data_IF_612813415142
#
_entry.id   IF_612813415142
#
_cell.length_a   1.000
_cell.length_b   1.000
_cell.length_c   1.000
_cell.angle_alpha   90.00
_cell.angle_beta   90.00
_cell.angle_gamma   90.00
#
_symmetry.space_group_name_H-M   'P 1'
#
loop_
_entity.id
_entity.type
_entity.pdbx_description
1 polymer ?
#
# COMPACT_ATOMS: atom_id res chain seq x y z
N UNK A 1 5.41 17.98 -13.95
CA UNK A 1 4.77 17.72 -15.44
C UNK A 1 5.56 17.22 -16.40
N UNK A 2 5.39 16.25 -17.19
CA UNK A 2 6.39 15.50 -18.08
C UNK A 2 6.68 16.20 -18.80
N UNK A 3 7.51 15.57 -19.95
CA UNK A 3 8.18 17.02 -20.92
C UNK A 3 7.06 16.46 -21.94
N UNK A 4 6.65 15.27 -22.55
CA UNK A 4 5.73 15.60 -23.61
C UNK A 4 4.31 16.41 -23.54
N UNK A 5 3.88 16.11 -21.89
CA UNK A 5 2.71 17.50 -21.80
C UNK A 5 3.18 18.97 -21.84
N UNK A 6 4.45 19.60 -21.08
CA UNK A 6 5.07 20.46 -21.21
C UNK A 6 4.57 21.25 -22.58
N UNK A 7 5.79 20.36 -23.53
CA UNK A 7 5.94 20.49 -24.93
C UNK A 7 4.51 20.93 -25.39
N UNK A 8 3.03 19.91 -24.66
CA UNK A 8 1.96 20.20 -25.34
C UNK A 8 1.20 21.87 -24.96
N UNK A 9 1.79 21.72 -23.91
CA UNK A 9 1.72 22.69 -23.15
C UNK A 9 2.20 24.49 -24.08
N UNK A 10 3.58 24.23 -24.24
CA UNK A 10 4.45 25.62 -24.76
C UNK A 10 3.44 25.50 -26.12
N UNK A 11 3.28 24.68 -27.34
CA UNK A 11 2.84 24.09 -28.80
C UNK A 11 1.32 24.84 -28.35
N UNK A 12 0.55 24.64 -27.41
CA UNK A 12 -0.93 25.47 -27.43
C UNK A 12 -0.96 27.14 -27.04
N UNK A 13 -0.22 27.43 -26.24
CA UNK A 13 -0.30 28.61 -25.79
C UNK A 13 0.34 30.00 -26.99
N UNK A 14 -0.70 29.72 -27.96
CA UNK A 14 -0.92 30.66 -29.12
C UNK A 14 -1.95 31.00 -29.20
N UNK A 15 -2.22 32.87 -30.14
CA UNK A 15 -3.13 33.20 -30.39
C UNK A 15 -4.18 33.58 -29.15
N UNK A 16 -2.96 33.91 -27.62
CA UNK A 16 -3.87 34.39 -26.80
C UNK A 16 -3.36 35.92 -26.50
N UNK A 17 -4.97 36.91 -26.19
CA UNK A 17 -4.65 37.90 -25.77
C UNK A 17 -4.16 37.79 -24.32
N UNK A 18 -3.18 38.55 -24.12
CA UNK A 18 -2.51 38.47 -23.06
C UNK A 18 -2.06 39.91 -21.78
N UNK A 19 -2.57 39.99 -20.91
CA UNK A 19 -2.78 41.24 -19.88
C UNK A 19 -2.19 41.01 -18.71
N UNK A 20 -2.01 42.32 -18.02
CA UNK A 20 -0.81 42.65 -16.96
C UNK A 20 -1.35 42.24 -16.06
N UNK A 21 -2.73 43.03 -15.66
CA UNK A 21 -3.56 42.37 -14.16
C UNK A 21 -3.74 40.84 -14.33
N UNK A 22 -3.53 40.63 -12.85
CA UNK A 22 -4.08 39.45 -12.21
C UNK A 22 -5.28 39.30 -12.11
N UNK A 23 -6.23 38.65 -13.58
CA UNK A 23 -7.55 38.16 -13.22
C UNK A 23 -7.80 37.25 -13.03
N UNK A 24 -8.86 36.63 -12.61
CA UNK A 24 -9.14 35.41 -12.50
C UNK A 24 -8.85 34.33 -13.77
N UNK A 25 -8.20 33.35 -14.30
CA UNK A 25 -7.52 32.42 -15.58
C UNK A 25 -8.49 32.26 -16.35
N UNK A 26 -10.44 32.04 -16.02
CA UNK A 26 -11.20 32.05 -16.63
C UNK A 26 -12.02 33.03 -17.83
N UNK A 27 -11.69 34.13 -17.07
CA UNK A 27 -11.91 35.55 -18.09
C UNK A 27 -10.93 36.04 -18.67
N UNK A 28 -9.41 36.00 -18.25
CA UNK A 28 -8.22 36.56 -18.74
C UNK A 28 -7.19 35.81 -19.14
N UNK A 29 -6.18 35.91 -19.58
CA UNK A 29 -4.80 35.36 -19.50
C UNK A 29 -3.82 36.12 -18.78
N UNK A 30 -3.36 36.74 -17.72
CA UNK A 30 -2.23 37.50 -17.13
C UNK A 30 -1.11 36.72 -17.79
N UNK A 31 -0.10 37.83 -17.99
CA UNK A 31 1.33 37.65 -17.97
C UNK A 31 1.97 37.01 -16.96
N UNK A 32 2.15 37.11 -15.90
CA UNK A 32 1.99 36.60 -14.67
C UNK A 32 1.95 35.05 -14.59
N UNK A 33 0.56 34.45 -15.00
CA UNK A 33 -0.08 33.52 -14.72
C UNK A 33 0.88 32.65 -15.85
N UNK A 34 1.01 32.85 -16.71
CA UNK A 34 2.05 32.09 -18.24
C UNK A 34 3.64 32.23 -17.23
N UNK A 35 4.31 33.12 -16.60
CA UNK A 35 5.34 33.03 -15.76
C UNK A 35 5.25 31.69 -15.20
N UNK A 36 4.63 32.32 -14.74
CA UNK A 36 4.60 30.88 -13.58
C UNK A 36 4.45 29.73 -13.92
N UNK A 37 3.47 29.76 -14.96
CA UNK A 37 3.44 28.24 -15.86
C UNK A 37 4.60 27.91 -16.21
N UNK A 38 5.68 28.34 -16.94
CA UNK A 38 6.14 28.20 -17.37
C UNK A 38 7.96 27.94 -16.67
N UNK A 39 8.01 28.93 -15.46
CA UNK A 39 8.83 28.64 -14.68
C UNK A 39 8.96 27.03 -13.72
N UNK A 40 7.52 26.87 -13.71
CA UNK A 40 7.08 25.18 -13.43
C UNK A 40 7.79 24.00 -14.27
N UNK A 41 8.19 24.26 -14.84
CA UNK A 41 8.89 23.49 -16.32
C UNK A 41 10.39 23.08 -16.28
N UNK A 42 10.33 21.86 -15.60
CA UNK A 42 11.10 21.18 -15.32
C UNK A 42 12.64 21.56 -16.44
N UNK A 43 12.61 21.09 -17.39
CA UNK A 43 13.21 21.23 -18.79
C UNK A 43 13.49 22.20 -19.03
N UNK A 44 14.77 22.95 -19.30
CA UNK A 44 15.31 24.18 -19.31
C UNK A 44 15.06 24.39 -20.66
N UNK A 45 14.76 23.73 -21.83
CA UNK A 45 15.18 23.85 -23.08
C UNK A 45 13.88 23.99 -23.69
N UNK A 46 12.55 23.44 -22.96
CA UNK A 46 11.00 23.40 -23.17
C UNK A 46 10.37 24.63 -22.66
N UNK A 47 10.99 25.05 -21.40
CA UNK A 47 10.98 26.49 -20.70
C UNK A 47 11.21 27.68 -21.20
N UNK A 48 13.02 27.55 -22.02
CA UNK A 48 13.18 28.70 -23.02
C UNK A 48 12.81 28.80 -23.77
N UNK A 49 12.15 27.93 -24.66
CA UNK A 49 10.71 27.91 -25.58
C UNK A 49 9.74 28.78 -25.55
N UNK A 50 9.22 28.79 -24.82
CA UNK A 50 8.00 28.68 -23.87
C UNK A 50 7.78 30.32 -23.47
N UNK A 51 9.09 30.28 -23.27
CA UNK A 51 9.49 31.72 -22.68
C UNK A 51 9.86 32.86 -24.00
N UNK A 52 10.28 32.42 -25.06
CA UNK A 52 10.31 32.86 -26.61
C UNK A 52 9.30 33.04 -27.34
N UNK A 53 8.28 32.18 -27.12
CA UNK A 53 7.27 32.09 -27.64
C UNK A 53 5.79 33.21 -26.70
N UNK A 54 6.07 33.38 -25.93
CA UNK A 54 5.08 34.46 -25.29
C UNK A 54 4.66 35.59 -26.60
N UNK A 55 5.67 36.48 -26.51
CA UNK A 55 5.51 37.55 -27.29
C UNK A 55 5.72 37.14 -29.37
N UNK A 56 5.96 36.14 -29.26
CA UNK A 56 6.12 35.57 -30.92
C UNK A 56 4.83 35.32 -31.33
N UNK A 57 3.52 34.61 -30.44
CA UNK A 57 2.61 33.79 -31.22
C UNK A 57 1.45 34.39 -29.87
N UNK A 58 1.90 35.26 -29.40
CA UNK A 58 0.73 36.31 -28.87
C UNK A 58 0.58 37.30 -28.35
N UNK A 59 -0.63 38.29 -28.50
CA UNK A 59 -0.78 39.56 -28.56
C UNK A 59 -1.00 40.10 -27.09
N UNK A 60 0.26 40.86 -26.86
CA UNK A 60 0.21 41.79 -25.18
C UNK A 60 -0.40 42.90 -25.53
N UNK A 61 -1.18 43.03 -24.64
CA UNK A 61 -1.50 44.46 -24.13
C UNK A 61 -0.18 45.37 -23.88
N UNK A 62 -0.32 46.58 -24.33
CA UNK A 62 0.50 47.89 -23.79
C UNK A 62 1.58 48.04 -22.43
N UNK A 63 0.53 47.64 -21.78
CA UNK A 63 1.11 47.14 -19.96
C UNK A 63 1.64 46.70 -19.51
N UNK A 64 0.82 44.92 -20.64
CA UNK A 64 2.10 43.45 -20.51
C UNK A 64 2.99 43.75 -20.98
N UNK A 65 3.70 44.22 -21.87
CA UNK A 65 4.90 44.34 -23.06
C UNK A 65 5.77 45.04 -22.05
N UNK A 66 5.62 46.27 -21.33
CA UNK A 66 6.11 47.52 -20.25
C UNK A 66 6.12 46.62 -19.39
N UNK A 67 5.35 45.57 -18.78
CA UNK A 67 5.69 45.15 -17.15
C UNK A 67 6.65 43.75 -17.27
N UNK A 68 6.92 43.39 -18.79
CA UNK A 68 7.16 42.06 -18.85
C UNK A 68 8.24 41.46 -17.68
N UNK A 69 9.62 41.97 -17.78
CA UNK A 69 10.29 41.60 -17.17
C UNK A 69 9.60 41.54 -15.37
N UNK A 70 9.36 42.27 -14.87
CA UNK A 70 8.87 42.62 -13.23
C UNK A 70 8.09 41.02 -13.49
N UNK A 71 7.21 40.78 -14.56
CA UNK A 71 5.79 39.42 -14.77
C UNK A 71 6.70 38.09 -14.47
N UNK A 72 7.80 37.97 -15.39
CA UNK A 72 8.99 36.86 -15.49
C UNK A 72 9.48 36.50 -13.84
N UNK A 73 9.94 37.58 -13.57
CA UNK A 73 10.62 37.81 -12.23
C UNK A 73 9.94 37.20 -10.94
N UNK A 74 8.63 37.50 -10.85
CA UNK A 74 7.44 37.16 -10.22
C UNK A 74 7.25 35.96 -10.41
N UNK A 75 6.99 35.64 -11.41
CA UNK A 75 6.32 34.16 -11.85
C UNK A 75 7.18 33.04 -11.58
N UNK A 76 8.73 33.67 -11.78
CA UNK A 76 9.45 32.68 -11.13
C UNK A 76 9.31 32.07 -9.57
N UNK A 77 8.99 32.96 -8.83
CA UNK A 77 8.87 32.84 -7.50
C UNK A 77 8.03 32.32 -7.08
N UNK A 78 7.15 31.53 -7.82
CA UNK A 78 5.78 31.23 -7.86
C UNK A 78 5.19 30.12 -8.83
N UNK A 79 6.61 29.39 -8.73
CA UNK A 79 6.16 28.45 -10.07
C UNK A 79 5.07 27.04 -9.90
N UNK A 80 4.55 27.45 -10.80
CA UNK A 80 3.14 26.13 -10.71
C UNK A 80 2.66 25.64 -12.30
N UNK A 81 3.28 24.70 -13.08
CA UNK A 81 3.39 23.75 -14.13
C UNK A 81 1.43 23.83 -14.61
N UNK A 82 1.19 23.44 -13.43
CA UNK A 82 -0.62 23.44 -13.38
C UNK A 82 -1.32 24.11 -14.08
N UNK A 83 -0.73 25.70 -14.28
CA UNK A 83 -1.05 26.70 -14.94
C UNK A 83 -1.44 26.93 -16.19
N UNK A 84 -0.44 26.08 -16.35
CA UNK A 84 -1.01 26.49 -18.48
C UNK A 84 -1.82 25.13 -18.75
N UNK A 85 -1.84 24.05 -18.13
CA UNK A 85 -3.51 23.37 -18.84
C UNK A 85 -4.68 23.94 -18.35
N UNK A 86 -5.03 24.96 -17.21
CA UNK A 86 -5.76 25.65 -16.97
C UNK A 86 -5.86 26.57 -17.90
N UNK A 87 -5.12 27.45 -18.51
CA UNK A 87 -5.14 28.98 -19.41
C UNK A 87 -5.72 27.95 -20.64
N UNK A 88 -5.05 26.86 -21.14
CA UNK A 88 -5.59 26.19 -22.25
C UNK A 88 -7.04 25.46 -22.11
N UNK A 89 -7.49 25.34 -21.20
CA UNK A 89 -8.50 24.76 -21.05
C UNK A 89 -9.68 26.04 -21.31
N UNK A 90 -9.49 27.06 -20.69
CA UNK A 90 -10.26 28.01 -20.76
C UNK A 90 -10.41 28.96 -22.07
N UNK A 91 -8.95 28.91 -22.23
CA UNK A 91 -8.64 29.99 -23.72
C UNK A 91 -8.05 29.07 -24.50
N UNK A 92 -8.19 28.46 -24.95
CA UNK A 92 -8.00 27.09 -26.56
C UNK A 92 -8.73 25.75 -25.99
N UNK A 93 -9.91 25.71 -25.82
CA UNK A 93 -10.38 24.73 -25.51
C UNK A 93 -10.62 23.83 -26.63
N UNK A 94 -10.43 23.88 -27.66
CA UNK A 94 -10.49 22.77 -28.39
C UNK A 94 -9.48 21.82 -28.78
N UNK A 95 -8.16 22.52 -28.58
CA UNK A 95 -7.03 21.76 -28.51
C UNK A 95 -6.85 21.65 -26.76
N UNK A 96 -7.10 22.33 -25.93
CA UNK A 96 -7.24 21.46 -24.40
C UNK A 96 -7.73 19.96 -24.56
N UNK A 97 -9.13 19.93 -25.70
CA UNK A 97 -9.64 18.88 -25.33
C UNK A 97 -9.22 17.71 -25.99
N UNK A 98 -8.59 18.00 -27.32
CA UNK A 98 -7.67 16.68 -28.20
C UNK A 98 -6.74 16.69 -27.95
N UNK A 99 -5.94 17.57 -27.41
CA UNK A 99 -4.27 16.97 -27.13
C UNK A 99 -3.98 17.16 -25.40
N UNK A 100 -4.29 18.02 -24.91
CA UNK A 100 -4.22 18.51 -23.29
C UNK A 100 -4.57 17.14 -22.71
N UNK A 101 -5.86 16.58 -22.95
CA UNK A 101 -6.81 16.28 -21.60
C UNK A 101 -6.46 14.75 -22.18
N UNK A 102 -6.13 13.92 -23.25
CA UNK A 102 -5.79 12.62 -23.09
C UNK A 102 -4.59 12.48 -22.59
N UNK A 103 -3.45 13.50 -23.22
CA UNK A 103 -2.04 13.23 -22.58
C UNK A 103 -2.37 13.22 -21.05
N UNK A 104 -3.06 14.20 -20.31
CA UNK A 104 -3.46 14.57 -18.66
C UNK A 104 -3.70 12.74 -18.38
N UNK A 105 -4.36 11.94 -18.74
CA UNK A 105 -5.00 10.77 -18.87
C UNK A 105 -4.07 9.82 -19.04
N UNK A 106 -3.38 9.75 -20.11
CA UNK A 106 -2.50 9.14 -19.98
C UNK A 106 -0.85 9.03 -19.18
N UNK A 107 -0.93 10.64 -18.47
CA UNK A 107 -0.12 10.86 -17.56
C UNK A 107 -0.37 10.15 -16.04
N UNK A 108 -1.92 9.59 -15.90
CA UNK A 108 -2.56 9.73 -14.11
C UNK A 108 -1.92 8.30 -14.54
N UNK A 109 -2.45 7.10 -15.80
CA UNK A 109 -2.41 6.28 -15.40
C UNK A 109 -1.06 5.72 -15.83
N UNK A 110 0.11 6.40 -16.29
CA UNK A 110 1.28 5.85 -16.08
C UNK A 110 1.90 6.09 -15.30
N UNK A 111 1.36 7.11 -14.01
CA UNK A 111 1.82 7.27 -12.87
C UNK A 111 1.09 6.05 -11.81
N UNK A 112 -0.28 5.72 -12.08
CA UNK A 112 -0.99 5.02 -11.00
C UNK A 112 0.12 3.26 -11.64
N UNK A 113 0.46 3.30 -13.07
CA UNK A 113 1.13 1.69 -12.82
C UNK A 113 2.79 2.16 -11.87
N UNK A 114 3.22 3.09 -12.37
CA UNK A 114 4.63 3.24 -11.86
C UNK A 114 4.34 2.69 -10.24
N UNK A 115 3.43 3.89 -9.41
CA UNK A 115 3.17 3.39 -8.01
C UNK A 115 3.10 1.83 -7.77
N UNK A 116 2.35 1.24 -8.49
CA UNK A 116 1.84 0.13 -8.88
C UNK A 116 3.26 -0.81 -8.56
N UNK A 117 4.31 -0.42 -9.39
CA UNK A 117 5.12 -1.43 -9.90
C UNK A 117 5.89 -1.42 -8.81
N UNK A 118 6.23 0.26 -8.34
CA UNK A 118 7.00 0.45 -6.81
C UNK A 118 6.16 0.00 -5.79
N UNK A 119 4.96 -0.72 -5.20
CA UNK A 119 4.66 -0.82 -4.02
C UNK A 119 4.69 -2.84 -4.56
N UNK A 120 5.05 -3.05 -5.55
CA UNK A 120 5.25 -4.85 -5.81
C UNK A 120 6.67 -4.83 -5.95
N UNK A 121 7.76 -4.03 -6.06
CA UNK A 121 8.88 -3.90 -5.47
C UNK A 121 9.43 -4.12 -4.02
N UNK A 122 8.60 -3.08 -3.06
CA UNK A 122 8.79 -2.79 -1.83
C UNK A 122 8.55 -3.73 -0.79
N UNK A 123 7.00 -4.25 -0.98
CA UNK A 123 6.35 -5.40 -0.41
C UNK A 123 7.53 -6.76 -0.33
N UNK A 124 8.05 -6.68 0.50
CA UNK A 124 8.49 -8.01 1.38
C UNK A 124 7.59 -9.27 1.36
N UNK A 125 7.76 -9.96 0.90
CA UNK A 125 6.95 -11.57 0.77
C UNK A 125 6.09 -11.94 2.02
N UNK A 126 4.92 -11.75 1.80
CA UNK A 126 4.22 -12.23 3.21
C UNK A 126 4.55 -13.37 3.91
N UNK A 127 5.02 -12.50 4.88
CA UNK A 127 5.42 -13.63 6.54
C UNK A 127 4.20 -13.04 7.35
N UNK A 128 3.62 -14.04 7.39
CA UNK A 128 2.43 -13.92 8.70
C UNK A 128 3.81 -14.37 10.02
N UNK A 129 3.94 -13.34 10.59
CA UNK A 129 5.12 -13.57 12.28
C UNK A 129 3.40 -13.55 13.42
N UNK A 130 3.53 -14.60 14.29
CA UNK A 130 2.54 -14.54 15.44
C UNK A 130 2.89 -13.71 16.58
N UNK A 131 4.09 -13.68 16.73
CA UNK A 131 4.92 -13.16 17.89
C UNK A 131 4.80 -11.24 17.80
N UNK A 132 4.73 -10.94 16.14
CA UNK A 132 3.87 -9.17 15.99
C UNK A 132 2.57 -9.22 16.78
N UNK A 133 2.53 -8.11 17.10
CA UNK A 133 0.92 -7.55 18.11
C UNK A 133 0.15 -7.48 16.87
N UNK A 134 0.25 -7.18 15.92
CA UNK A 134 -0.93 -6.64 14.62
C UNK A 134 -1.89 -7.71 14.62
N UNK A 135 -3.02 -6.81 14.82
CA UNK A 135 -4.46 -7.64 14.76
C UNK A 135 -5.51 -7.03 13.25
N UNK A 136 -6.34 -7.18 13.22
CA UNK A 136 -7.37 -6.82 12.39
C UNK A 136 -8.12 -5.33 13.08
N UNK A 137 -8.04 -5.52 14.44
CA UNK A 137 -9.16 -4.35 15.35
C UNK A 137 -7.98 -3.51 15.01
N UNK A 138 -6.59 -3.73 15.77
CA UNK A 138 -6.06 -2.55 14.96
C UNK A 138 -5.69 -1.69 13.80
N UNK A 139 -6.07 -2.63 12.59
CA UNK A 139 -6.19 -2.27 11.35
C UNK A 139 -7.53 -1.11 11.11
N UNK A 140 -8.87 -1.82 12.07
CA UNK A 140 -10.17 -0.84 11.84
C UNK A 140 -9.75 0.20 12.69
N UNK A 141 -8.98 0.29 13.59
CA UNK A 141 -8.72 1.83 14.50
C UNK A 141 -7.90 2.86 13.90
N UNK A 142 -6.96 2.31 13.58
CA UNK A 142 -5.90 3.02 12.78
C UNK A 142 -7.00 3.60 11.23
N UNK A 143 -7.48 2.58 11.08
CA UNK A 143 -8.31 3.28 9.97
C UNK A 143 -9.68 4.21 9.83
N UNK A 144 -10.70 3.96 11.14
CA UNK A 144 -11.39 5.03 11.85
C UNK A 144 -10.62 6.40 12.15
N UNK A 145 -9.22 6.01 12.83
CA UNK A 145 -8.38 7.40 13.09
C UNK A 145 -7.85 8.14 11.64
N UNK A 146 -8.34 7.93 10.60
CA UNK A 146 -7.55 8.26 9.51
C UNK A 146 -5.75 8.23 9.64
N UNK A 147 -5.50 7.15 9.81
CA UNK A 147 -3.96 7.09 10.21
C UNK A 147 -3.49 6.81 8.80
N UNK A 148 -3.98 6.07 7.81
CA UNK A 148 -3.56 6.12 7.03
C UNK A 148 -3.20 7.09 6.00
N UNK A 149 -2.10 7.24 5.19
CA UNK A 149 -1.79 8.36 4.10
C UNK A 149 -2.34 8.07 2.61
N UNK A 150 -1.86 6.24 2.64
CA UNK A 150 -2.43 5.73 1.30
C UNK A 150 -2.74 4.34 1.26
N UNK A 151 -3.01 3.88 0.08
CA UNK A 151 -3.21 2.04 0.38
C UNK A 151 -2.14 1.57 0.54
N UNK A 152 -0.69 2.10 0.66
CA UNK A 152 0.27 0.74 0.63
C UNK A 152 0.24 0.86 1.87
N UNK A 153 0.12 1.48 2.86
CA UNK A 153 0.44 1.39 4.03
C UNK A 153 -0.77 0.40 4.12
N UNK A 154 -1.83 0.43 4.02
CA UNK A 154 -2.96 -0.64 4.18
C UNK A 154 -2.83 -1.78 3.59
N UNK A 155 -2.14 -1.98 2.37
CA UNK A 155 -1.82 -3.62 2.18
C UNK A 155 -0.38 -3.94 2.84
N UNK A 156 0.78 -3.28 3.38
CA UNK A 156 1.50 -3.83 4.08
C UNK A 156 1.06 -4.61 5.14
N UNK A 157 0.47 -3.85 6.19
CA UNK A 157 -1.06 -3.99 7.65
C UNK A 157 -1.50 -5.80 7.18
N UNK A 158 -2.38 -5.49 5.95
CA UNK A 158 -3.04 -6.71 5.39
C UNK A 158 -1.79 -7.63 5.09
N UNK A 159 -1.01 -7.32 4.33
CA UNK A 159 0.33 -8.58 4.37
C UNK A 159 0.75 -8.99 5.96
N UNK A 160 0.74 -8.56 6.84
CA UNK A 160 1.12 -9.48 8.01
C UNK A 160 -0.09 -9.94 8.63
N UNK A 161 -1.49 -9.53 8.16
CA UNK A 161 -2.79 -10.04 8.47
C UNK A 161 -2.71 -11.28 7.86
N UNK A 162 -2.84 -11.32 6.78
CA UNK A 162 -3.88 -12.52 5.62
C UNK A 162 -3.21 -12.53 4.35
N UNK A 163 -3.41 -14.04 3.69
CA UNK A 163 -2.89 -14.70 2.65
C UNK A 163 -4.09 -15.87 2.46
N UNK A 164 -4.14 -16.19 0.97
CA UNK A 164 -4.57 -17.06 0.78
C UNK A 164 -3.66 -18.41 -0.37
N UNK A 165 -4.16 -19.56 -0.56
CA UNK A 165 -3.36 -20.38 -1.70
C UNK A 165 -4.93 -20.89 -2.28
N UNK A 166 -4.42 -21.68 -2.96
CA UNK A 166 -5.42 -22.68 -4.19
C UNK A 166 -6.00 -23.97 -2.92
N UNK A 167 -6.83 -24.34 -2.46
CA UNK A 167 -7.47 -25.46 -1.78
C UNK A 167 -7.69 -26.34 -2.66
N UNK A 168 -8.30 -27.97 -2.36
CA UNK A 168 -8.90 -28.47 -2.86
C UNK A 168 -10.71 -28.48 -3.86
N UNK A 169 -10.92 -26.99 -3.39
CA UNK A 169 -12.31 -26.70 -4.15
C UNK A 169 -12.39 -25.07 -4.30
N UNK A 170 -11.68 -24.43 -3.15
CA UNK A 170 -11.92 -23.15 -3.31
C UNK A 170 -10.79 -22.58 -2.77
N UNK A 171 -10.44 -21.51 -2.89
CA UNK A 171 -9.32 -20.42 -2.17
C UNK A 171 -9.54 -20.66 -0.64
N UNK A 172 -7.93 -21.41 -0.34
CA UNK A 172 -8.21 -21.16 1.48
C UNK A 172 -7.30 -19.68 2.05
N UNK A 173 -8.06 -19.20 2.80
CA UNK A 173 -7.66 -17.81 3.36
C UNK A 173 -6.89 -18.24 4.56
N UNK A 174 -5.75 -17.66 5.25
CA UNK A 174 -5.37 -17.76 6.26
C UNK A 174 -5.12 -16.69 7.13
N UNK A 175 -5.87 -16.30 7.85
CA UNK A 175 -5.91 -15.15 8.44
C UNK A 175 -5.47 -15.11 10.17
N UNK A 176 -4.87 -14.50 10.47
CA UNK A 176 -3.95 -13.89 11.49
C UNK A 176 -5.35 -13.22 12.43
N UNK A 177 -5.45 -13.84 13.63
CA UNK A 177 -6.43 -13.74 14.56
C UNK A 177 -6.04 -13.95 16.37
N UNK A 178 -6.44 -12.74 17.21
CA UNK A 178 -6.32 -12.86 18.54
C UNK A 178 -7.22 -14.38 19.02
N UNK A 179 -6.65 -15.60 19.83
CA UNK A 179 -7.19 -16.35 20.99
C UNK A 179 -7.38 -15.75 22.47
N UNK A 180 -8.74 -15.06 22.63
CA UNK A 180 -8.99 -15.09 23.76
C UNK A 180 -8.70 -16.05 25.24
N UNK A 181 -8.79 -17.24 24.73
CA UNK A 181 -8.28 -18.43 25.81
C UNK A 181 -7.29 -18.87 25.64
N UNK A 182 -6.27 -18.18 24.97
CA UNK A 182 -4.97 -18.41 24.77
C UNK A 182 -3.92 -17.36 25.14
N UNK A 183 -4.36 -16.50 25.57
CA UNK A 183 -3.77 -15.00 25.11
C UNK A 183 -2.60 -14.95 24.21
N UNK A 184 -3.33 -15.42 23.22
CA UNK A 184 -2.37 -15.56 21.76
C UNK A 184 -2.78 -15.44 20.69
N UNK A 185 -1.53 -15.07 19.73
CA UNK A 185 -2.42 -14.75 18.13
C UNK A 185 -1.87 -15.92 17.60
N UNK A 186 -2.93 -16.37 16.64
CA UNK A 186 -3.34 -17.87 15.75
C UNK A 186 -3.37 -17.58 14.35
N UNK A 187 -3.28 -18.45 13.44
CA UNK A 187 -3.50 -18.25 12.50
C UNK A 187 -4.89 -19.20 11.62
N UNK A 188 -6.26 -18.65 11.69
CA UNK A 188 -7.03 -19.09 10.96
C UNK A 188 -7.39 -19.24 9.87
N UNK A 189 -8.00 -20.35 9.43
CA UNK A 189 -8.14 -20.79 7.92
C UNK A 189 -9.84 -20.38 7.73
N UNK A 190 -10.07 -19.69 6.86
CA UNK A 190 -11.59 -19.40 6.41
C UNK A 190 -11.56 -19.52 5.33
N UNK A 191 -12.70 -19.71 4.62
CA UNK A 191 -13.26 -19.55 3.25
C UNK A 191 -13.71 -17.79 3.21
N UNK A 192 -13.41 -17.43 1.94
CA UNK A 192 -13.79 -16.34 0.85
C UNK A 192 -14.56 -15.51 1.52
N UNK A 193 -16.01 -15.80 1.84
CA UNK A 193 -16.94 -15.01 2.02
C UNK A 193 -17.28 -14.38 3.86
N UNK A 194 -16.57 -15.22 4.46
CA UNK A 194 -16.18 -14.89 5.87
C UNK A 194 -15.00 -13.63 5.86
N UNK A 195 -13.52 -13.95 5.27
CA UNK A 195 -12.55 -12.63 5.21
C UNK A 195 -13.52 -11.49 4.53
N UNK A 196 -13.93 -11.98 3.53
CA UNK A 196 -14.65 -10.89 2.83
C UNK A 196 -15.47 -9.68 3.97
N UNK A 197 -16.68 -10.67 4.36
CA UNK A 197 -17.15 -9.97 5.32
C UNK A 197 -16.78 -8.97 6.83
N UNK A 198 -15.75 -9.15 6.75
CA UNK A 198 -14.66 -9.23 7.90
C UNK A 198 -13.56 -7.57 7.10
N UNK A 199 -13.53 -7.78 6.36
CA UNK A 199 -12.85 -6.32 5.48
C UNK A 199 -13.69 -5.52 4.84
N UNK A 200 -14.71 -6.07 5.06
CA UNK A 200 -15.76 -4.77 4.35
C UNK A 200 -16.29 -4.10 5.38
N UNK A 201 -16.33 -4.56 6.47
CA UNK A 201 -16.40 -3.61 8.05
C UNK A 201 -15.77 -2.29 8.38
N UNK A 202 -14.36 -3.07 7.66
CA UNK A 202 -13.09 -1.95 7.44
C UNK A 202 -13.45 -0.33 6.48
N UNK A 203 -14.12 0.43 7.11
CA UNK A 203 -14.34 1.74 6.37
C UNK A 203 -12.82 2.37 6.14
N UNK A 204 -11.99 2.38 5.22
CA UNK A 204 -10.86 3.34 5.15
C UNK A 204 -10.94 5.03 4.88
N UNK A 205 -9.98 5.89 5.64
CA UNK A 205 -9.89 7.30 5.93
C UNK A 205 -8.92 7.78 5.99
N UNK A 206 -8.75 8.12 4.59
CA UNK A 206 -6.84 8.75 3.94
C UNK A 206 -7.08 10.06 5.00
N UNK A 207 -6.06 9.74 5.78
CA UNK A 207 -5.58 11.39 6.67
C UNK A 207 -5.60 12.72 5.57
N UNK A 208 -5.71 12.80 4.32
CA UNK A 208 -5.21 13.98 3.69
C UNK A 208 -6.25 13.91 2.37
N UNK A 209 -7.49 13.61 3.30
CA UNK A 209 -9.03 13.99 2.24
C UNK A 209 -9.14 15.49 2.20
N UNK A 210 -8.73 16.02 1.07
CA UNK A 210 -9.00 17.59 1.29
C UNK A 210 -10.55 17.23 0.84
N UNK A 211 -11.29 18.34 1.06
CA UNK A 211 -12.58 18.36 1.29
C UNK A 211 -12.39 18.95 -0.53
N UNK A 212 -12.72 18.02 -1.36
CA UNK A 212 -12.34 18.60 -2.80
C UNK A 212 -13.73 18.91 -3.01
N UNK A 213 -14.32 19.95 -3.32
CA UNK A 213 -15.18 21.16 -3.77
C UNK A 213 -16.07 20.09 -4.35
N UNK A 214 -17.55 19.89 -4.43
CA UNK A 214 -18.85 19.58 -4.70
C UNK A 214 -18.69 19.39 -6.48
N UNK A 215 -18.04 18.45 -6.99
CA UNK A 215 -18.74 18.32 -8.22
C UNK A 215 -20.16 17.53 -7.93
N UNK A 216 -21.09 17.92 -8.57
CA UNK A 216 -22.48 17.93 -8.56
C UNK A 216 -23.09 17.12 -9.00
N UNK A 217 -22.31 16.24 -9.42
CA UNK A 217 -22.62 13.98 -9.07
C UNK A 217 -22.66 13.72 -8.44
N UNK A 218 -24.01 13.66 -7.70
CA UNK A 218 -24.45 12.94 -6.07
C UNK A 218 -24.32 11.69 -7.33
N UNK A 219 -23.30 10.47 -7.33
CA UNK A 219 -23.44 9.58 -7.05
C UNK A 219 -22.88 9.26 -5.66
N UNK A 220 -23.39 8.68 -5.19
CA UNK A 220 -23.24 7.83 -3.73
C UNK A 220 -22.22 7.09 -3.86
N UNK A 221 -20.66 7.52 -4.20
CA UNK A 221 -20.03 6.52 -4.27
C UNK A 221 -19.55 5.69 -2.75
N UNK A 222 -19.71 4.13 -3.15
CA UNK A 222 -19.65 3.33 -1.86
C UNK A 222 -18.07 3.82 -1.03
N UNK A 223 -18.15 3.39 0.26
CA UNK A 223 -17.29 3.86 0.84
C UNK A 223 -15.70 3.21 0.48
N UNK A 224 -14.71 3.53 0.56
CA UNK A 224 -13.67 2.65 0.33
C UNK A 224 -13.42 1.50 1.17
N UNK A 225 -12.97 0.14 1.11
CA UNK A 225 -13.17 -0.66 2.36
C UNK A 225 -11.98 -1.47 2.39
N UNK A 226 -11.77 -1.71 3.22
CA UNK A 226 -10.47 -2.84 3.14
C UNK A 226 -10.47 -4.38 2.28
N UNK A 227 -11.92 -4.28 2.09
CA UNK A 227 -12.28 -5.42 0.68
C UNK A 227 -12.00 -5.01 -0.53
N UNK A 228 -11.83 -3.59 -0.59
CA UNK A 228 -11.45 -3.27 -2.32
C UNK A 228 -9.85 -3.21 -2.50
N UNK A 229 -9.18 -3.21 -1.34
CA UNK A 229 -7.61 -2.77 -1.50
C UNK A 229 -7.11 -3.89 -1.53
N UNK A 230 -7.73 -4.94 -0.68
CA UNK A 230 -7.40 -6.28 -0.94
C UNK A 230 -7.46 -7.07 -2.37
N UNK A 231 -8.61 -6.69 -2.64
CA UNK A 231 -8.96 -7.29 -4.06
C UNK A 231 -7.96 -6.68 -5.53
N UNK A 232 -7.79 -5.10 -4.72
CA UNK A 232 -6.76 -4.35 -6.06
C UNK A 232 -5.37 -5.37 -6.29
N UNK A 233 -4.79 -5.49 -5.08
CA UNK A 233 -4.19 -5.97 -4.75
C UNK A 233 -3.58 -7.79 -4.50
N UNK A 234 -4.79 -8.16 -4.82
CA UNK A 234 -5.06 -9.86 -4.93
C UNK A 234 -3.65 -10.71 -4.65
N UNK A 235 -2.92 -10.56 -6.02
CA UNK A 235 -1.78 -11.25 -6.62
C UNK A 235 -0.54 -11.08 -5.30
N UNK A 236 -0.88 -10.34 -4.39
CA UNK A 236 0.12 -9.97 -3.23
C UNK A 236 0.15 -11.11 -2.23
N UNK A 237 -1.16 -11.49 -2.00
CA UNK A 237 -1.13 -12.08 -1.02
C UNK A 237 -1.53 -13.67 -1.24
N UNK A 238 -1.58 -14.18 -2.18
CA UNK A 238 -1.10 -15.09 -2.75
C UNK A 238 0.12 -16.16 -2.18
N UNK A 239 -0.28 -17.25 -2.20
CA UNK A 239 0.78 -18.42 -1.81
C UNK A 239 0.21 -19.95 -2.34
N UNK A 240 1.59 -20.63 -3.31
CA UNK A 240 1.06 -21.74 -4.05
C UNK A 240 0.75 -23.14 -3.34
N UNK A 241 0.62 -22.85 -1.85
CA UNK A 241 -0.19 -23.94 -1.41
C UNK A 241 0.35 -23.47 0.29
N UNK A 242 0.20 -24.68 1.07
CA UNK A 242 0.65 -24.82 2.66
C UNK A 242 1.82 -26.40 3.16
N UNK A 243 2.70 -26.23 3.77
CA UNK A 243 3.17 -27.02 4.36
C UNK A 243 3.38 -26.99 5.61
N UNK A 244 3.34 -28.09 6.41
CA UNK A 244 3.93 -27.88 7.67
C UNK A 244 4.89 -27.01 8.39
N UNK A 245 5.99 -27.26 7.86
CA UNK A 245 7.55 -26.43 7.69
C UNK A 245 7.85 -26.40 5.67
N UNK A 246 8.26 -25.07 5.78
CA UNK A 246 8.68 -24.86 4.38
C UNK A 246 9.57 -23.76 4.19
N UNK A 247 10.88 -23.90 3.29
CA UNK A 247 11.95 -23.08 3.63
C UNK A 247 12.09 -21.93 1.86
N UNK A 248 10.27 -22.70 1.11
CA UNK A 248 9.96 -22.11 0.13
C UNK A 248 9.09 -20.85 0.51
N UNK A 249 9.63 -19.47 0.36
CA UNK A 249 9.11 -18.47 0.52
C UNK A 249 7.39 -18.19 -0.40
N UNK A 250 7.36 -19.13 -1.41
CA UNK A 250 5.93 -19.14 -1.70
C UNK A 250 5.19 -20.06 -1.16
N UNK A 251 5.35 -20.80 -0.24
CA UNK A 251 4.26 -22.12 0.70
C UNK A 251 3.95 -21.20 1.44
N UNK A 252 3.30 -21.36 2.21
CA UNK A 252 2.95 -21.00 3.62
C UNK A 252 3.27 -22.22 4.70
N UNK A 253 4.12 -21.63 5.70
CA UNK A 253 4.14 -22.45 6.60
C UNK A 253 3.44 -22.35 7.78
N UNK A 254 2.85 -23.93 7.85
CA UNK A 254 1.36 -24.17 8.33
C UNK A 254 2.08 -23.86 10.68
N UNK A 255 3.06 -24.28 10.92
CA UNK A 255 3.52 -24.04 11.98
C UNK A 255 4.60 -22.86 12.25
N UNK A 256 3.90 -21.89 13.05
CA UNK A 256 4.40 -21.05 13.68
C UNK A 256 4.76 -20.86 14.94
N UNK A 257 5.13 -22.13 15.32
CA UNK A 257 5.84 -22.17 16.87
C UNK A 257 4.62 -23.24 17.91
N UNK A 258 5.00 -23.01 19.04
CA UNK A 258 4.16 -23.70 19.95
C UNK A 258 3.56 -22.33 20.44
N UNK A 259 1.96 -23.06 20.88
CA UNK A 259 0.49 -22.72 21.04
C UNK A 259 0.96 -21.58 22.56
N UNK A 260 1.73 -21.83 23.41
CA UNK A 260 1.83 -20.79 24.54
C UNK A 260 3.67 -20.25 24.69
N UNK A 261 3.10 -19.28 25.21
CA UNK A 261 4.36 -17.89 25.60
C UNK A 261 5.40 -19.19 26.16
N UNK A 262 6.67 -19.16 25.84
CA UNK A 262 7.67 -19.00 26.28
C UNK A 262 8.07 -18.27 27.54
N UNK A 263 8.22 -19.46 29.12
CA UNK A 263 8.13 -18.80 30.40
C UNK A 263 9.57 -18.53 30.18
N UNK A 264 9.95 -17.19 31.49
CA UNK A 264 11.87 -17.16 31.37
C UNK A 264 12.07 -17.80 33.05
N UNK A 265 11.16 -18.45 33.43
CA UNK A 265 11.90 -19.43 34.80
C UNK A 265 11.16 -21.01 34.57
N UNK A 266 11.95 -22.49 34.83
CA UNK A 266 11.24 -23.53 34.35
C UNK A 266 10.69 -23.80 35.92
N UNK A 267 9.04 -24.05 36.18
CA UNK A 267 8.85 -24.63 37.51
C UNK A 267 8.60 -25.97 37.25
N UNK A 268 10.30 -26.60 38.23
CA UNK A 268 10.25 -28.41 38.41
C UNK A 268 9.23 -28.86 39.30
N UNK A 269 8.55 -28.27 40.23
CA UNK A 269 7.46 -28.92 41.02
C UNK A 269 5.98 -29.36 40.49
N UNK A 270 5.94 -28.94 38.94
CA UNK A 270 4.61 -29.17 37.87
C UNK A 270 5.59 -29.89 36.79
N UNK A 271 6.47 -30.14 36.27
CA UNK A 271 7.90 -30.89 36.11
C UNK A 271 7.90 -32.48 36.44
N UNK A 272 7.54 -32.40 37.82
CA UNK A 272 8.48 -33.50 38.75
C UNK A 272 7.41 -34.59 38.69
N UNK A 273 5.97 -34.50 38.75
CA UNK A 273 4.91 -35.15 38.30
C UNK A 273 5.15 -36.23 37.57
N UNK A 274 5.21 -35.62 35.95
CA UNK A 274 5.79 -36.06 34.70
C UNK A 274 7.00 -36.66 35.01
N UNK A 275 8.54 -36.55 34.98
CA UNK A 275 9.20 -36.73 35.56
C UNK A 275 9.05 -38.45 36.09
N UNK A 276 8.39 -38.24 37.14
CA UNK A 276 8.51 -39.59 37.98
C UNK A 276 7.49 -40.44 37.93
N UNK A 277 6.67 -39.90 36.43
CA UNK A 277 5.66 -41.12 35.96
C UNK A 277 6.87 -41.84 34.65
N UNK A 278 7.32 -41.01 33.75
CA UNK A 278 8.29 -41.22 33.36
C UNK A 278 9.55 -42.45 33.87
N UNK A 279 10.04 -42.45 34.92
CA UNK A 279 11.06 -42.84 35.63
C UNK A 279 10.49 -43.88 36.14
N UNK A 280 9.73 -43.64 37.05
CA UNK A 280 9.05 -44.76 38.13
C UNK A 280 8.13 -45.80 37.12
N UNK A 281 7.00 -45.24 36.43
CA UNK A 281 6.05 -46.06 35.94
C UNK A 281 6.69 -46.80 34.54
N UNK A 282 6.60 -45.55 33.49
CA UNK A 282 7.28 -46.43 32.25
C UNK A 282 8.27 -46.90 31.94
N UNK A 283 9.81 -46.26 32.44
CA UNK A 283 10.82 -47.02 32.34
C UNK A 283 11.45 -47.90 33.79
N UNK A 284 10.24 -48.17 34.72
CA UNK A 284 10.65 -49.00 35.72
C UNK A 284 11.65 -49.03 36.97
N UNK A 285 11.96 -47.61 36.86
CA UNK A 285 13.26 -47.19 37.36
C UNK A 285 14.47 -47.57 36.75
N UNK A 286 14.65 -47.91 35.43
CA UNK A 286 15.78 -48.24 34.43
C UNK A 286 16.22 -46.89 34.22
N UNK A 287 17.81 -46.38 34.39
CA UNK A 287 17.82 -44.91 34.39
C UNK A 287 17.85 -44.46 32.75
N UNK A 288 18.61 -46.17 32.04
CA UNK A 288 19.06 -46.22 30.64
C UNK A 288 17.57 -45.82 30.09
N UNK A 289 16.70 -46.45 30.05
CA UNK A 289 15.12 -46.36 29.15
C UNK A 289 14.65 -45.24 29.70
N UNK A 290 14.50 -44.16 30.64
CA UNK A 290 14.27 -43.31 31.85
C UNK A 290 15.35 -41.82 30.59
N UNK A 291 16.44 -42.06 30.59
CA UNK A 291 16.93 -41.25 29.87
C UNK A 291 16.64 -41.55 28.56
N UNK A 292 16.77 -42.16 27.79
CA UNK A 292 16.14 -42.13 26.26
C UNK A 292 14.61 -41.39 25.94
N UNK A 293 14.09 -41.88 26.90
CA UNK A 293 12.56 -41.57 26.65
C UNK A 293 12.51 -40.07 26.54
N UNK A 294 13.19 -39.43 28.22
CA UNK A 294 13.31 -37.76 27.72
C UNK A 294 14.12 -36.91 26.66
N UNK A 295 15.36 -37.84 26.39
CA UNK A 295 15.75 -37.61 25.11
C UNK A 295 15.11 -37.02 23.73
N UNK A 296 14.36 -38.49 23.92
CA UNK A 296 13.40 -38.51 22.47
C UNK A 296 12.25 -37.28 22.56
N UNK A 297 11.97 -37.05 23.51
CA UNK A 297 10.61 -36.16 24.20
C UNK A 297 11.10 -34.87 23.68
N UNK A 298 12.31 -35.11 24.13
CA UNK A 298 12.84 -32.89 24.09
C UNK A 298 13.31 -33.30 22.33
N UNK A 299 13.68 -34.33 21.74
CA UNK A 299 14.24 -33.78 20.44
C UNK A 299 12.93 -33.79 19.50
N UNK A 300 11.78 -34.69 19.62
CA UNK A 300 10.59 -34.15 18.74
C UNK A 300 10.05 -32.82 19.12
N UNK A 301 10.19 -32.41 20.80
CA UNK A 301 9.74 -30.93 20.68
C UNK A 301 10.89 -29.88 19.94
N UNK A 302 12.07 -29.78 20.14
CA UNK A 302 13.09 -28.86 18.96
C UNK A 302 13.27 -29.26 18.03
N UNK A 303 12.58 -30.47 17.18
CA UNK A 303 12.81 -30.61 16.07
C UNK A 303 11.24 -31.04 15.26
N UNK A 304 10.21 -29.86 15.37
CA UNK A 304 8.79 -29.79 14.88
C UNK A 304 8.61 -30.53 12.92
N UNK A 305 7.98 -31.22 12.90
CA UNK A 305 8.49 -31.67 11.43
C UNK A 305 9.09 -33.10 10.93
N UNK A 306 10.45 -33.27 11.87
CA UNK A 306 11.06 -34.21 11.50
C UNK A 306 10.42 -35.48 12.18
N UNK A 307 11.01 -36.57 11.08
CA UNK A 307 10.69 -37.84 11.70
C UNK A 307 11.49 -38.19 13.14
N UNK A 308 11.43 -38.88 14.02
CA UNK A 308 11.47 -39.51 15.37
C UNK A 308 12.46 -40.59 14.57
N UNK A 309 12.13 -41.06 13.54
CA UNK A 309 12.46 -43.07 13.26
C UNK A 309 12.24 -43.79 14.37
N UNK A 310 11.62 -43.66 15.36
CA UNK A 310 11.02 -44.46 16.54
C UNK A 310 10.03 -44.13 17.05
N UNK A 311 9.36 -45.34 17.75
CA UNK A 311 7.70 -45.13 18.18
C UNK A 311 8.06 -46.19 19.68
N UNK A 312 7.68 -45.63 20.80
CA UNK A 312 7.73 -46.02 22.13
C UNK A 312 6.40 -46.56 22.10
N UNK A 313 5.96 -48.10 22.05
CA UNK A 313 4.99 -48.50 22.76
C UNK A 313 4.80 -49.04 24.02
N UNK A 314 3.93 -48.27 24.66
CA UNK A 314 3.82 -49.16 25.83
C UNK A 314 2.52 -50.66 26.48
N UNK A 315 3.00 -51.09 26.80
CA UNK A 315 1.86 -52.62 26.86
C UNK A 315 1.70 -52.77 28.23
#
# INVERSE_FOLDING_TARGET
MNDELAQACIDGLKNLEIHNYPQPINMEVSLLSIFCGLYGIANESIRAEGIGNIRKFNKLSANADKNYGQASSNGERKPNPCILTKILRYHNKDYYEQIIKPLLKKNYEAKKKEKQTLINQTLIPNKIDLQDGITLLDMQEKAANGEYENEEQIVMDLTRLLLYYEGETEDIYAIKGYDAICDTQVLYQKLEGTVYKQLEKININFKNKKIDEKSDDKKESKPLTAKHIFKKYASKFAKKGCKFISEDPKILTVFQGYKYKKLDTIEYECLQMYLDLIKETIAAGDERVYEYILNWIAWMIQNPGKKSRAAIVLQ
#
